data_IF_552304951170
#
_entry.id   IF_552304951170
#
_cell.length_a   1.000
_cell.length_b   1.000
_cell.length_c   1.000
_cell.angle_alpha   90.00
_cell.angle_beta   90.00
_cell.angle_gamma   90.00
#
_symmetry.space_group_name_H-M   'P 1'
#
loop_
_entity.id
_entity.type
_entity.pdbx_description
1 polymer ?
#
# COMPACT_ATOMS: atom_id res chain seq x y z
N UNK A 1 11.00 7.70 -17.98
CA UNK A 1 10.64 6.73 -18.29
C UNK A 1 10.96 5.67 -20.18
N UNK A 2 11.27 6.67 -20.89
CA UNK A 2 12.10 5.89 -22.07
C UNK A 2 13.01 4.78 -21.67
N UNK A 3 14.01 5.63 -21.08
CA UNK A 3 15.34 4.23 -20.43
C UNK A 3 14.61 2.93 -20.32
N UNK A 4 13.63 2.76 -19.42
CA UNK A 4 12.55 1.64 -18.61
C UNK A 4 12.14 1.48 -19.53
N UNK A 5 11.60 1.81 -20.83
CA UNK A 5 11.06 1.10 -21.84
C UNK A 5 11.65 0.45 -23.10
N UNK A 6 12.23 1.36 -23.13
CA UNK A 6 13.80 0.95 -24.02
C UNK A 6 14.85 -0.25 -23.64
N UNK A 7 14.45 -0.75 -22.16
CA UNK A 7 15.08 -1.62 -21.60
C UNK A 7 15.37 -3.23 -21.69
N UNK A 8 13.69 -3.67 -22.90
CA UNK A 8 13.58 -4.90 -23.09
C UNK A 8 13.45 -5.50 -21.80
N UNK A 9 13.41 -5.09 -20.25
CA UNK A 9 13.01 -5.72 -18.83
C UNK A 9 11.15 -5.69 -18.97
N UNK A 10 10.72 -6.64 -18.57
CA UNK A 10 8.85 -6.27 -18.62
C UNK A 10 8.84 -5.91 -17.18
N UNK A 11 9.46 -6.12 -16.50
CA UNK A 11 9.37 -5.39 -15.28
C UNK A 11 9.28 -4.48 -15.08
N UNK A 12 10.79 -3.78 -15.40
CA UNK A 12 11.17 -1.64 -15.64
C UNK A 12 10.41 -1.23 -16.45
N UNK A 13 9.56 -2.18 -17.53
CA UNK A 13 8.24 -1.08 -18.63
C UNK A 13 6.95 -1.02 -17.89
N UNK A 14 6.93 -2.40 -17.19
CA UNK A 14 5.46 -2.16 -16.13
C UNK A 14 5.54 -1.23 -15.12
N UNK A 15 7.02 -1.30 -13.94
CA UNK A 15 6.65 -0.14 -13.15
C UNK A 15 7.10 1.12 -13.30
N UNK A 16 7.58 1.66 -14.63
CA UNK A 16 7.55 2.69 -15.77
C UNK A 16 5.83 2.92 -15.62
N UNK A 17 5.57 1.93 -16.25
CA UNK A 17 3.69 2.78 -16.34
C UNK A 17 2.99 3.03 -15.23
N UNK A 18 3.58 1.76 -14.31
CA UNK A 18 2.47 2.26 -12.73
C UNK A 18 2.78 3.68 -12.54
N UNK A 19 4.56 3.89 -12.49
CA UNK A 19 4.11 5.30 -12.22
C UNK A 19 3.79 6.46 -12.93
N UNK A 20 3.67 6.43 -14.11
CA UNK A 20 3.24 7.58 -14.45
C UNK A 20 1.84 7.47 -14.31
N UNK A 21 0.77 6.05 -14.21
CA UNK A 21 -0.54 6.39 -13.76
C UNK A 21 -0.77 6.76 -12.64
N UNK A 22 -0.24 6.73 -11.43
CA UNK A 22 -0.15 7.41 -10.45
C UNK A 22 1.19 9.13 -9.92
N UNK A 23 1.55 8.94 -11.10
CA UNK A 23 2.05 10.46 -10.87
C UNK A 23 1.48 11.78 -10.59
N UNK A 24 0.10 12.04 -10.82
CA UNK A 24 -0.22 12.86 -10.06
C UNK A 24 -0.41 12.77 -8.71
N UNK A 25 -0.43 11.86 -7.64
CA UNK A 25 -0.87 11.86 -6.66
C UNK A 25 0.60 11.86 -6.03
N UNK A 26 1.49 11.17 -6.70
CA UNK A 26 3.11 11.51 -6.37
C UNK A 26 3.53 12.74 -6.03
N UNK A 27 3.23 13.74 -7.38
CA UNK A 27 3.28 15.76 -7.23
C UNK A 27 2.16 15.81 -6.44
N UNK A 28 1.53 15.73 -6.20
CA UNK A 28 0.47 16.33 -5.10
C UNK A 28 1.14 16.23 -3.65
N UNK A 29 1.75 15.53 -3.35
CA UNK A 29 2.59 15.34 -1.37
C UNK A 29 3.41 16.72 -2.22
N UNK A 30 3.70 17.39 -3.26
CA UNK A 30 4.91 18.81 -2.84
C UNK A 30 3.85 19.91 -2.60
N UNK A 31 2.75 19.64 -3.12
CA UNK A 31 1.43 20.54 -2.74
C UNK A 31 0.41 20.51 -1.25
N UNK A 32 0.44 19.56 -0.93
CA UNK A 32 0.37 18.67 0.23
C UNK A 32 1.09 17.79 0.83
N UNK A 33 1.77 18.19 2.35
CA UNK A 33 2.52 17.08 2.52
C UNK A 33 1.69 15.95 3.05
N UNK A 34 0.72 14.94 2.92
CA UNK A 34 0.10 14.13 2.78
C UNK A 34 0.76 13.28 2.78
N UNK A 35 1.14 12.27 3.76
CA UNK A 35 1.77 10.97 3.62
C UNK A 35 1.22 9.94 3.95
N UNK A 36 1.20 8.87 3.28
CA UNK A 36 0.20 7.81 3.09
C UNK A 36 1.32 7.01 4.67
N UNK A 37 2.11 7.35 5.02
CA UNK A 37 2.87 6.47 6.13
C UNK A 37 1.82 5.94 7.48
N UNK A 38 1.08 6.51 7.70
CA UNK A 38 -0.09 6.07 8.76
C UNK A 38 -0.54 5.47 8.66
N UNK A 39 -1.63 5.28 7.50
CA UNK A 39 -2.49 4.25 6.45
C UNK A 39 -1.61 2.64 6.20
N UNK A 40 -0.44 3.27 5.86
CA UNK A 40 0.54 1.78 5.70
C UNK A 40 0.61 1.27 6.91
N UNK A 41 1.17 1.70 8.28
CA UNK A 41 1.22 1.55 9.08
C UNK A 41 -0.03 0.67 9.96
N UNK A 42 -1.47 1.29 9.80
CA UNK A 42 -2.41 0.62 10.59
C UNK A 42 -2.35 -0.45 9.37
N UNK A 43 -2.54 -0.76 8.50
CA UNK A 43 -2.18 -1.75 7.29
C UNK A 43 -1.58 -3.08 7.95
N UNK A 44 -0.37 -2.69 7.80
CA UNK A 44 0.99 -3.67 8.58
C UNK A 44 -0.10 -3.93 10.05
N UNK A 45 -0.17 -3.38 10.92
CA UNK A 45 -0.57 -3.65 12.44
C UNK A 45 -2.05 -4.96 12.12
N UNK A 46 -2.99 -4.52 10.86
CA UNK A 46 -3.95 -4.83 10.95
C UNK A 46 -3.40 -6.50 10.09
N UNK A 47 -2.82 -6.28 9.42
CA UNK A 47 -1.72 -7.69 8.88
C UNK A 47 -1.50 -8.53 9.73
N UNK A 48 -0.82 -8.17 10.48
CA UNK A 48 -0.23 -9.20 11.46
C UNK A 48 -1.16 -9.32 12.35
N UNK A 49 -2.10 -8.36 12.67
CA UNK A 49 -3.44 -9.17 13.67
C UNK A 49 -4.17 -10.00 12.77
N UNK A 50 -4.39 -10.10 11.61
CA UNK A 50 -4.93 -11.80 10.92
C UNK A 50 -3.96 -12.78 11.02
N UNK A 51 -3.19 -11.95 10.80
CA UNK A 51 -1.74 -13.43 11.18
C UNK A 51 -1.88 -14.13 11.94
N UNK A 52 -1.75 -13.54 13.58
CA UNK A 52 -2.17 -13.98 14.83
C UNK A 52 -3.42 -14.48 15.13
N UNK A 53 -4.19 -14.29 14.57
CA UNK A 53 -5.79 -14.75 14.03
C UNK A 53 -5.99 -16.12 13.48
N UNK A 54 -4.95 -16.51 13.24
CA UNK A 54 -5.08 -17.89 12.35
C UNK A 54 -5.85 -18.85 13.31
N UNK A 55 -6.75 -19.57 13.37
CA UNK A 55 -8.01 -19.79 14.10
C UNK A 55 -9.02 -19.15 14.99
N UNK A 56 -9.36 -17.81 15.21
CA UNK A 56 -10.57 -17.34 15.42
C UNK A 56 -11.46 -17.64 14.88
N UNK A 57 -12.47 -18.32 15.47
CA UNK A 57 -14.03 -18.69 14.47
C UNK A 57 -14.78 -17.61 15.12
N UNK A 58 -14.25 -16.05 15.46
CA UNK A 58 -15.12 -14.95 15.83
C UNK A 58 -14.78 -14.16 14.83
N UNK A 59 -15.69 -13.53 14.22
CA UNK A 59 -15.04 -12.23 12.96
C UNK A 59 -15.56 -10.85 14.29
N UNK A 60 -16.52 -11.38 15.00
CA UNK A 60 -16.96 -10.23 16.06
C UNK A 60 -15.45 -9.96 16.51
N UNK A 61 -15.20 -10.38 17.54
CA UNK A 61 -13.77 -10.20 18.39
C UNK A 61 -12.25 -9.52 17.60
N UNK A 62 -12.64 -9.89 16.23
CA UNK A 62 -11.62 -9.52 15.03
C UNK A 62 -11.91 -7.89 14.93
N UNK A 63 -13.14 -7.77 14.92
CA UNK A 63 -13.60 -5.97 14.54
C UNK A 63 -13.82 -5.12 16.08
N UNK A 64 -13.83 -5.67 16.98
CA UNK A 64 -12.91 -5.22 18.31
C UNK A 64 -12.02 -4.91 18.79
N UNK A 65 -10.78 -5.82 17.75
CA UNK A 65 -9.23 -5.99 17.85
C UNK A 65 -9.34 -4.43 17.09
N UNK A 66 -10.14 -4.68 15.94
CA UNK A 66 -9.51 -3.49 14.93
C UNK A 66 -9.94 -2.20 15.41
N UNK A 67 -11.12 -1.76 16.47
CA UNK A 67 -11.85 -0.23 16.50
C UNK A 67 -10.70 -0.01 18.04
N UNK A 68 -9.64 -1.14 18.13
CA UNK A 68 -9.34 -0.44 19.41
C UNK A 68 -7.61 -0.53 19.15
N UNK A 69 -7.05 -0.52 17.52
CA UNK A 69 -5.80 0.09 17.36
C UNK A 69 -5.61 1.07 16.97
#
# INVERSE_FOLDING_TARGET
MEQARQSKVPRLARMAATIMAHRTGILAWYDCHFSTAKVEGINNKIKVLKRNAYGFRDDDYFKLRLFAL
#
